data_IF_049950911686
#
_entry.id   IF_049950911686
#
_cell.length_a   1.000
_cell.length_b   1.000
_cell.length_c   1.000
_cell.angle_alpha   90.00
_cell.angle_beta   90.00
_cell.angle_gamma   90.00
#
_symmetry.space_group_name_H-M   'P 1'
#
loop_
_entity.id
_entity.type
_entity.pdbx_description
1 polymer ?
#
# COMPACT_ATOMS: atom_id res chain seq x y z
N UNK A 1 -46.01 -17.33 -18.67
CA UNK A 1 -46.33 -18.07 -20.14
C UNK A 1 -45.65 -19.04 -20.72
N UNK A 2 -45.68 -20.21 -20.71
CA UNK A 2 -44.69 -21.38 -21.32
C UNK A 2 -45.54 -22.29 -21.66
N UNK A 3 -45.96 -22.74 -23.03
CA UNK A 3 -46.29 -23.87 -23.97
C UNK A 3 -45.37 -24.75 -24.14
N UNK A 4 -45.61 -26.17 -23.61
CA UNK A 4 -45.18 -27.36 -23.98
C UNK A 4 -45.34 -27.63 -25.01
N UNK A 5 -44.57 -27.76 -26.10
CA UNK A 5 -44.58 -28.49 -27.78
C UNK A 5 -44.19 -29.61 -27.51
N UNK A 6 -45.10 -30.89 -27.49
CA UNK A 6 -45.51 -32.02 -26.94
C UNK A 6 -45.41 -32.48 -28.48
N UNK A 7 -43.90 -32.72 -29.17
CA UNK A 7 -44.41 -33.96 -30.28
C UNK A 7 -44.49 -35.52 -29.92
N UNK A 8 -45.87 -35.23 -30.61
CA UNK A 8 -46.17 -37.19 -30.48
C UNK A 8 -45.46 -37.83 -31.84
N UNK A 9 -44.73 -38.77 -31.31
CA UNK A 9 -44.21 -40.25 -32.49
C UNK A 9 -44.83 -41.02 -32.32
N UNK A 10 -45.92 -40.82 -33.46
CA UNK A 10 -46.39 -42.56 -33.42
C UNK A 10 -45.26 -42.89 -34.79
N UNK A 11 -44.61 -44.51 -34.33
CA UNK A 11 -43.96 -44.92 -35.10
C UNK A 11 -44.27 -46.59 -34.73
N UNK A 12 -44.53 -47.38 -35.31
CA UNK A 12 -45.03 -48.55 -35.93
C UNK A 12 -43.63 -49.83 -35.58
N UNK A 13 -43.80 -50.54 -34.62
CA UNK A 13 -43.37 -51.72 -34.54
C UNK A 13 -42.23 -52.24 -35.00
N UNK A 14 -41.44 -51.42 -35.53
CA UNK A 14 -39.70 -51.94 -35.95
C UNK A 14 -38.43 -51.24 -35.42
N UNK A 15 -38.80 -50.27 -34.40
CA UNK A 15 -38.08 -48.76 -34.39
C UNK A 15 -37.47 -49.18 -32.90
N UNK A 16 -37.74 -50.14 -32.09
CA UNK A 16 -37.12 -50.21 -30.86
C UNK A 16 -35.95 -50.75 -30.69
N UNK A 17 -35.09 -51.40 -31.33
CA UNK A 17 -33.86 -51.70 -31.69
C UNK A 17 -33.00 -50.42 -32.37
N UNK A 18 -33.69 -49.73 -32.86
CA UNK A 18 -32.69 -48.21 -33.37
C UNK A 18 -32.60 -47.35 -32.64
N UNK A 19 -33.65 -47.22 -31.65
CA UNK A 19 -33.50 -45.75 -30.69
C UNK A 19 -32.90 -46.55 -29.78
N UNK A 20 -33.08 -47.89 -28.99
CA UNK A 20 -32.11 -48.27 -28.00
C UNK A 20 -30.34 -47.89 -28.26
N UNK A 21 -30.25 -48.11 -29.70
CA UNK A 21 -28.86 -48.14 -29.86
C UNK A 21 -28.31 -46.80 -29.95
N UNK A 22 -29.45 -46.12 -30.74
CA UNK A 22 -29.38 -44.73 -30.46
C UNK A 22 -28.87 -43.67 -29.36
N UNK A 23 -29.72 -44.10 -28.30
CA UNK A 23 -29.89 -43.48 -26.67
C UNK A 23 -28.46 -44.06 -26.50
N UNK A 24 -28.03 -45.48 -26.63
CA UNK A 24 -26.90 -45.63 -25.97
C UNK A 24 -25.80 -45.02 -26.59
N UNK A 25 -25.22 -44.68 -28.10
CA UNK A 25 -24.29 -43.75 -28.41
C UNK A 25 -24.64 -42.44 -27.54
N UNK A 26 -25.86 -42.34 -27.86
CA UNK A 26 -25.59 -40.66 -26.41
C UNK A 26 -25.39 -40.59 -25.61
N UNK A 27 -25.56 -41.77 -25.01
CA UNK A 27 -25.03 -41.85 -23.31
C UNK A 27 -23.87 -41.94 -23.45
N UNK A 28 -23.04 -42.63 -24.11
CA UNK A 28 -21.27 -42.60 -24.47
C UNK A 28 -20.76 -41.38 -24.58
N UNK A 29 -21.93 -40.73 -25.78
CA UNK A 29 -21.07 -39.33 -26.20
C UNK A 29 -21.24 -38.71 -24.63
N UNK A 30 -22.34 -38.56 -24.13
CA UNK A 30 -22.67 -37.68 -22.94
C UNK A 30 -21.51 -37.74 -22.09
N UNK A 31 -21.01 -39.09 -21.34
CA UNK A 31 -20.01 -39.59 -20.61
C UNK A 31 -18.45 -38.80 -21.03
N UNK A 32 -18.22 -39.38 -22.32
CA UNK A 32 -17.13 -38.46 -23.37
C UNK A 32 -17.06 -37.27 -22.89
N UNK A 33 -18.27 -36.02 -23.29
CA UNK A 33 -18.15 -34.51 -23.21
C UNK A 33 -18.00 -34.41 -21.39
N UNK A 34 -19.16 -35.15 -20.51
CA UNK A 34 -18.47 -34.62 -19.30
C UNK A 34 -17.28 -35.28 -18.89
N UNK A 35 -16.55 -35.72 -18.96
CA UNK A 35 -15.65 -36.23 -18.75
C UNK A 35 -14.21 -35.17 -19.56
N UNK A 36 -14.21 -34.87 -20.14
CA UNK A 36 -13.44 -33.74 -21.12
C UNK A 36 -13.91 -32.68 -20.47
N UNK A 37 -15.36 -32.38 -19.94
CA UNK A 37 -15.93 -30.66 -19.54
C UNK A 37 -15.26 -30.81 -17.82
N UNK A 38 -15.88 -31.98 -17.35
CA UNK A 38 -14.86 -32.20 -15.97
C UNK A 38 -13.25 -32.20 -16.17
N UNK A 39 -12.53 -32.38 -16.72
CA UNK A 39 -11.26 -32.40 -16.75
C UNK A 39 -10.83 -30.55 -17.31
N UNK A 40 -11.39 -29.82 -18.12
CA UNK A 40 -11.21 -28.63 -18.73
C UNK A 40 -11.69 -28.17 -17.05
N UNK A 41 -12.58 -27.96 -16.48
CA UNK A 41 -13.30 -27.36 -15.29
C UNK A 41 -11.92 -27.65 -14.29
N UNK A 42 -11.36 -28.49 -13.76
CA UNK A 42 -10.43 -29.38 -12.90
C UNK A 42 -8.80 -28.17 -13.30
N UNK A 43 -8.67 -28.24 -14.40
CA UNK A 43 -7.43 -27.55 -15.40
C UNK A 43 -7.74 -25.63 -15.08
N UNK A 44 -8.61 -25.32 -15.71
CA UNK A 44 -8.96 -23.88 -15.08
C UNK A 44 -8.84 -23.35 -13.82
N UNK A 45 -9.56 -24.24 -12.76
CA UNK A 45 -9.71 -24.43 -11.26
C UNK A 45 -8.02 -24.24 -11.06
N UNK A 46 -7.19 -25.15 -11.51
CA UNK A 46 -6.13 -25.47 -11.27
C UNK A 46 -5.24 -24.36 -11.79
N UNK A 47 -5.50 -23.94 -12.79
CA UNK A 47 -4.44 -22.44 -13.21
C UNK A 47 -4.68 -21.08 -12.98
N UNK A 48 -6.16 -21.26 -12.39
CA UNK A 48 -6.80 -19.66 -11.21
C UNK A 48 -5.74 -20.12 -10.18
N UNK A 49 -5.68 -20.89 -9.42
CA UNK A 49 -4.79 -21.44 -8.49
C UNK A 49 -3.49 -21.14 -8.11
N UNK A 50 -2.89 -21.14 -9.25
CA UNK A 50 -1.59 -20.87 -9.84
C UNK A 50 -1.32 -19.61 -9.94
N UNK A 51 -1.93 -18.88 -10.70
CA UNK A 51 -2.14 -17.16 -11.07
C UNK A 51 -2.10 -16.45 -9.69
N UNK A 52 -3.35 -16.55 -8.63
CA UNK A 52 -3.21 -16.44 -7.53
C UNK A 52 -2.39 -16.32 -6.28
N UNK A 53 -1.45 -17.67 -6.64
CA UNK A 53 0.08 -17.63 -5.62
C UNK A 53 0.69 -17.20 -6.08
N UNK A 54 0.76 -16.82 -7.92
CA UNK A 54 1.72 -15.95 -8.59
C UNK A 54 1.96 -14.52 -8.12
N UNK A 55 0.50 -14.11 -7.76
CA UNK A 55 0.19 -12.76 -7.14
C UNK A 55 0.44 -12.36 -5.65
N UNK A 56 0.29 -13.71 -4.87
CA UNK A 56 0.43 -13.47 -3.43
C UNK A 56 2.21 -13.30 -3.41
N UNK A 57 2.90 -14.30 -3.77
CA UNK A 57 4.65 -14.02 -3.54
C UNK A 57 4.67 -12.93 -4.37
N UNK A 58 4.22 -12.19 -5.74
CA UNK A 58 4.58 -10.94 -6.13
C UNK A 58 4.04 -9.80 -4.64
N UNK A 59 3.37 -9.67 -4.19
CA UNK A 59 2.46 -8.67 -3.54
C UNK A 59 3.75 -8.72 -2.00
N UNK A 60 4.21 -10.21 -1.59
CA UNK A 60 4.59 -10.04 -0.07
C UNK A 60 6.26 -9.85 -0.48
N UNK A 61 6.76 -9.83 -2.32
CA UNK A 61 7.84 -9.37 -2.66
C UNK A 61 7.67 -7.73 -2.58
N UNK A 62 7.21 -7.23 -2.91
CA UNK A 62 6.66 -5.58 -3.08
C UNK A 62 6.57 -5.24 -1.55
N UNK A 63 5.91 -5.74 -1.47
CA UNK A 63 5.90 -5.25 0.54
C UNK A 63 7.11 -5.19 1.60
N UNK A 64 7.66 -6.33 1.07
CA UNK A 64 9.26 -6.40 1.87
C UNK A 64 10.21 -5.15 1.27
N UNK A 65 9.76 -5.34 0.27
CA UNK A 65 10.90 -4.02 -0.89
C UNK A 65 10.15 -2.50 -0.07
N UNK A 66 8.95 -2.32 -0.27
CA UNK A 66 8.00 -1.45 0.15
C UNK A 66 8.85 -0.84 1.90
N UNK A 67 8.88 -1.94 2.96
CA UNK A 67 8.82 -1.94 4.32
C UNK A 67 10.98 -1.35 3.89
N UNK A 68 11.55 -2.21 3.63
CA UNK A 68 12.95 -1.34 3.45
C UNK A 68 13.16 -0.27 2.63
N UNK A 69 12.18 -0.05 1.80
CA UNK A 69 12.35 1.65 1.41
C UNK A 69 11.80 2.55 2.84
N UNK A 70 10.82 2.02 3.12
CA UNK A 70 10.26 3.17 4.35
C UNK A 70 11.43 3.24 5.60
N UNK A 71 12.01 1.98 5.59
CA UNK A 71 13.14 2.36 6.72
C UNK A 71 13.95 3.00 6.90
N UNK A 72 14.76 3.06 5.52
CA UNK A 72 15.21 3.97 4.78
C UNK A 72 15.16 5.33 4.93
N UNK A 73 14.01 5.43 4.44
CA UNK A 73 13.51 7.43 4.48
C UNK A 73 13.33 7.41 5.94
N UNK A 74 13.00 6.97 7.01
CA UNK A 74 12.88 7.33 8.55
C UNK A 74 14.45 7.67 8.76
N UNK A 75 15.14 6.75 8.66
CA UNK A 75 16.40 6.72 8.81
C UNK A 75 17.33 8.19 8.10
N UNK A 76 16.93 8.31 7.32
CA UNK A 76 17.21 9.73 6.03
C UNK A 76 16.57 10.52 6.97
N UNK A 77 15.36 10.84 7.68
CA UNK A 77 14.30 11.68 7.70
C UNK A 77 15.30 11.66 9.43
N UNK A 78 15.61 11.08 10.56
CA UNK A 78 15.88 11.06 11.47
C UNK A 78 17.52 12.10 11.30
N UNK A 79 18.32 11.72 10.47
CA UNK A 79 19.48 12.41 10.28
C UNK A 79 19.33 13.95 9.63
N UNK A 80 18.43 13.94 8.97
CA UNK A 80 17.99 15.39 9.01
C UNK A 80 17.29 16.08 10.18
N UNK A 81 16.74 15.50 10.60
CA UNK A 81 16.20 16.55 11.83
C UNK A 81 16.85 16.68 12.74
N UNK A 82 18.08 15.62 12.84
CA UNK A 82 18.88 16.01 14.33
C UNK A 82 20.18 16.95 13.29
N UNK A 83 20.15 17.43 12.19
CA UNK A 83 20.66 18.14 12.18
C UNK A 83 20.04 19.74 12.09
N UNK A 84 18.81 19.70 11.61
CA UNK A 84 17.67 20.73 12.16
C UNK A 84 17.37 21.00 13.92
N UNK A 85 17.87 20.19 14.46
CA UNK A 85 17.71 20.40 15.71
C UNK A 85 19.57 21.29 16.51
N UNK A 86 20.53 20.71 16.09
CA UNK A 86 21.42 21.79 16.01
C UNK A 86 21.72 22.62 15.29
N UNK A 87 21.25 23.34 14.39
CA UNK A 87 20.99 24.41 13.78
C UNK A 87 19.86 25.37 14.20
N UNK A 88 18.60 24.49 15.00
CA UNK A 88 17.99 25.47 16.01
C UNK A 88 18.44 25.89 17.08
N UNK A 89 19.48 25.20 17.59
CA UNK A 89 20.39 25.41 19.35
C UNK A 89 21.32 26.60 18.59
N UNK A 90 22.04 26.23 17.73
CA UNK A 90 22.74 27.38 17.23
C UNK A 90 22.11 28.69 16.42
N UNK A 91 21.29 28.77 16.57
CA UNK A 91 20.16 30.01 16.29
C UNK A 91 19.93 30.62 17.17
N UNK A 92 19.47 29.59 18.50
CA UNK A 92 19.20 30.50 19.53
C UNK A 92 20.30 31.08 20.38
N UNK A 93 21.58 30.33 20.30
CA UNK A 93 22.63 30.24 20.82
C UNK A 93 22.98 31.87 20.40
N UNK A 94 23.51 31.91 19.23
CA UNK A 94 23.60 33.19 18.23
C UNK A 94 22.84 34.37 18.83
N UNK A 95 21.31 34.27 19.07
CA UNK A 95 20.30 35.13 19.07
C UNK A 95 20.45 35.44 20.40
N UNK A 96 21.09 34.73 21.64
CA UNK A 96 21.40 35.09 23.16
C UNK A 96 22.30 35.90 23.28
N UNK A 97 23.93 35.66 22.40
CA UNK A 97 24.78 36.35 22.12
C UNK A 97 24.38 37.72 21.52
N UNK A 98 23.87 38.10 20.43
CA UNK A 98 23.40 39.22 20.45
C UNK A 98 22.33 39.91 21.09
N UNK A 99 21.72 39.63 22.00
CA UNK A 99 21.01 40.17 23.04
C UNK A 99 21.95 41.10 23.83
N UNK A 100 22.48 39.90 24.81
CA UNK A 100 23.73 40.37 25.37
C UNK A 100 24.33 41.54 24.59
N UNK A 101 25.33 41.72 23.66
CA UNK A 101 25.84 42.44 22.96
C UNK A 101 24.99 43.97 23.20
N UNK A 102 23.64 43.81 22.80
CA UNK A 102 22.64 45.06 22.74
C UNK A 102 22.66 45.47 23.78
N UNK A 103 22.65 44.84 24.98
CA UNK A 103 22.18 45.02 26.22
C UNK A 103 23.73 46.11 26.87
N UNK A 104 24.99 45.61 26.21
CA UNK A 104 26.16 46.15 26.76
C UNK A 104 26.13 47.63 25.85
N UNK A 105 25.28 47.37 24.65
CA UNK A 105 25.46 48.71 24.09
C UNK A 105 24.58 49.48 24.83
N UNK A 106 22.87 49.28 25.03
CA UNK A 106 22.61 49.97 25.57
C UNK A 106 22.94 50.74 26.90
N UNK A 107 23.78 49.96 27.85
CA UNK A 107 24.33 50.59 29.01
C UNK A 107 25.67 51.59 28.61
N UNK A 108 26.09 51.40 27.37
CA UNK A 108 27.54 52.07 26.62
C UNK A 108 26.85 53.52 26.55
N UNK A 109 25.07 53.51 25.89
CA UNK A 109 24.84 54.53 25.20
C UNK A 109 24.28 55.61 26.37
N UNK A 110 23.88 54.92 27.54
CA UNK A 110 23.06 55.31 28.68
C UNK A 110 24.35 56.09 29.28
N UNK A 111 25.41 56.01 29.43
CA UNK A 111 26.55 56.21 30.29
C UNK A 111 27.57 57.24 29.68
N UNK A 112 27.44 56.89 28.12
CA UNK A 112 28.36 58.08 27.45
C UNK A 112 27.39 59.44 26.67
N UNK A 113 26.21 59.11 26.67
CA UNK A 113 25.06 60.13 26.49
C UNK A 113 25.20 60.20 25.27
N UNK A 114 25.42 59.08 24.07
CA UNK A 114 26.19 59.00 22.28
C UNK A 114 24.75 58.15 21.92
N UNK A 115 23.90 58.42 21.04
CA UNK A 115 22.82 57.59 21.19
C UNK A 115 23.28 56.74 20.19
N UNK A 116 23.29 55.65 20.22
CA UNK A 116 23.85 54.16 19.42
C UNK A 116 22.41 53.43 18.88
N UNK A 117 22.45 53.69 17.43
CA UNK A 117 21.38 52.21 17.19
C UNK A 117 21.82 51.05 16.78
N UNK A 118 21.34 50.67 18.11
CA UNK A 118 21.24 49.31 18.40
C UNK A 118 19.96 48.23 17.53
N UNK A 119 20.76 47.33 16.60
CA UNK A 119 19.49 46.53 15.98
C UNK A 119 18.37 45.59 16.64
N UNK A 120 16.92 45.86 16.14
CA UNK A 120 16.42 44.62 16.76
C UNK A 120 16.18 43.12 16.20
N UNK A 121 16.45 42.62 16.90
CA UNK A 121 16.77 40.71 16.44
C UNK A 121 15.52 40.36 16.40
N UNK A 122 15.05 39.85 14.90
CA UNK A 122 14.29 39.43 14.96
C UNK A 122 13.68 37.83 15.65
N UNK A 123 12.86 37.83 15.77
CA UNK A 123 12.19 36.51 16.61
C UNK A 123 12.70 35.24 16.21
N UNK A 124 13.31 34.36 17.15
CA UNK A 124 12.99 32.83 16.54
C UNK A 124 12.51 32.42 15.56
N UNK A 125 13.18 32.11 14.33
CA UNK A 125 12.76 31.23 13.52
C UNK A 125 11.90 29.99 13.92
N UNK A 126 11.96 29.78 15.04
CA UNK A 126 10.87 28.70 15.63
C UNK A 126 9.27 28.27 15.00
N UNK A 127 8.90 29.30 14.16
CA UNK A 127 7.93 29.07 13.05
C UNK A 127 8.17 28.15 12.50
N UNK A 128 9.14 26.87 12.11
CA UNK A 128 9.56 26.31 10.74
C UNK A 128 9.20 24.88 12.09
N UNK A 129 8.54 24.52 12.90
CA UNK A 129 7.72 23.05 13.90
C UNK A 129 7.21 22.27 12.20
N UNK A 130 7.77 21.87 11.49
CA UNK A 130 7.59 20.53 10.84
C UNK A 130 6.11 19.92 12.09
N UNK A 131 4.98 20.26 12.10
CA UNK A 131 4.07 19.41 12.64
C UNK A 131 3.73 18.33 11.76
N UNK A 132 4.36 17.44 12.53
CA UNK A 132 3.73 15.40 12.35
C UNK A 132 5.23 14.90 13.03
N UNK A 133 5.16 13.94 14.13
CA UNK A 133 6.34 12.63 13.97
C UNK A 133 5.58 12.14 13.40
N UNK A 134 6.80 11.57 12.82
CA UNK A 134 6.72 10.08 11.34
C UNK A 134 6.37 9.28 12.37
N UNK A 135 5.08 8.60 12.43
CA UNK A 135 5.18 7.72 13.24
C UNK A 135 5.22 6.70 12.78
N UNK A 136 5.99 5.91 12.94
CA UNK A 136 6.64 4.63 12.25
C UNK A 136 5.59 4.18 12.14
N UNK A 137 5.42 3.54 10.88
CA UNK A 137 4.30 2.73 10.04
C UNK A 137 4.82 1.85 10.59
N UNK A 138 3.96 0.98 11.93
CA UNK A 138 4.06 -0.36 12.32
C UNK A 138 3.19 -1.51 11.27
N UNK A 139 4.00 -1.79 10.15
CA UNK A 139 3.31 -2.91 9.16
C UNK A 139 3.42 -3.59 10.07
N UNK A 140 1.29 -4.19 9.94
CA UNK A 140 0.99 -5.03 10.96
C UNK A 140 1.96 -6.19 11.09
N UNK A 141 1.98 -6.14 12.58
CA UNK A 141 2.53 -7.76 13.05
C UNK A 141 1.86 -8.72 12.24
N UNK A 142 2.85 -9.55 12.08
CA UNK A 142 2.92 -11.04 11.47
C UNK A 142 1.42 -11.39 11.69
N UNK A 143 0.68 -12.00 10.71
CA UNK A 143 -0.39 -12.37 10.66
C UNK A 143 -0.17 -13.93 9.76
N UNK A 144 0.90 -14.00 9.55
CA UNK A 144 1.10 -15.22 9.12
C UNK A 144 1.75 -16.79 9.95
N UNK A 145 0.66 -16.49 10.71
CA UNK A 145 0.66 -17.70 11.66
C UNK A 145 -1.19 -18.51 11.14
N UNK A 146 -1.62 -18.83 10.27
CA UNK A 146 -2.90 -19.90 10.14
C UNK A 146 -2.45 -20.28 8.59
#
# INVERSE_FOLDING_TARGET
>A
MASPNKRTISDSGSDVGHVNVGMDERKRKRMESNRISAQRSRLRKQKQVEELLGQVTQLQKANRELTVSINVTIQNYTEVESRNNVLRAQVIELTDHLRSLNSVLEIAEEVSGLALYIPEIPEPLMKWQVPVPVQPILANVDLSQY
#
